data_IF_650863713503
#
_entry.id   IF_650863713503
#
_cell.length_a   1.000
_cell.length_b   1.000
_cell.length_c   1.000
_cell.angle_alpha   90.00
_cell.angle_beta   90.00
_cell.angle_gamma   90.00
#
_symmetry.space_group_name_H-M   'P 1'
#
loop_
_entity.id
_entity.type
_entity.pdbx_description
1 polymer ?
#
# COMPACT_ATOMS: atom_id res chain seq x y z
N UNK A 1 -1.58 22.29 -17.87
CA UNK A 1 -0.12 21.72 -16.99
C UNK A 1 -0.63 21.62 -15.44
N UNK A 2 -1.68 20.93 -15.06
CA UNK A 2 -1.89 20.60 -13.89
C UNK A 2 -0.81 19.67 -12.99
N UNK A 3 -0.53 20.35 -11.81
CA UNK A 3 0.39 18.86 -10.61
C UNK A 3 -0.33 17.84 -10.85
N UNK A 4 0.21 16.77 -10.82
CA UNK A 4 -0.24 15.47 -10.44
C UNK A 4 -0.01 15.31 -8.70
N UNK A 5 -1.55 16.11 -8.14
CA UNK A 5 -1.80 15.80 -6.61
C UNK A 5 -1.43 14.49 -6.28
N UNK A 6 -0.40 14.38 -5.51
CA UNK A 6 0.30 13.09 -5.18
C UNK A 6 -1.06 13.29 -4.21
N UNK A 7 -1.70 11.88 -4.79
CA UNK A 7 -3.19 11.41 -3.92
C UNK A 7 -2.81 10.42 -2.86
N UNK A 8 -2.97 11.32 -1.67
CA UNK A 8 -2.94 10.37 -0.70
C UNK A 8 -4.09 10.34 -0.34
N UNK A 9 -4.17 8.88 0.32
CA UNK A 9 -6.10 8.44 0.65
C UNK A 9 -6.08 7.68 2.00
N UNK A 10 -7.29 7.65 2.04
CA UNK A 10 -7.37 7.19 3.96
C UNK A 10 -7.95 5.96 3.24
N UNK A 11 -7.83 5.34 4.15
CA UNK A 11 -8.05 3.24 4.88
C UNK A 11 -8.54 3.16 5.76
N UNK A 12 -9.59 2.96 6.68
CA UNK A 12 -9.80 2.36 7.95
C UNK A 12 -9.21 0.84 8.24
N UNK A 13 -8.46 0.36 8.61
CA UNK A 13 -8.02 -1.28 8.75
C UNK A 13 -7.93 -1.69 10.00
N UNK A 14 -8.72 -2.54 10.42
CA UNK A 14 -9.04 -3.07 11.97
C UNK A 14 -8.82 -2.13 12.99
N UNK A 15 -10.03 -0.75 12.51
CA UNK A 15 -10.11 0.27 13.52
C UNK A 15 -9.43 1.46 13.74
N UNK A 16 -8.29 1.19 12.76
CA UNK A 16 -7.31 1.92 12.51
C UNK A 16 -6.91 2.66 11.05
N UNK A 17 -7.17 4.37 11.23
CA UNK A 17 -7.07 5.12 10.23
C UNK A 17 -5.49 5.27 9.60
N UNK A 18 -5.29 4.89 8.53
CA UNK A 18 -4.15 5.03 7.69
C UNK A 18 -4.29 5.79 6.27
N UNK A 19 -3.13 6.47 6.20
CA UNK A 19 -2.59 7.04 5.36
C UNK A 19 -1.76 6.81 4.22
N UNK A 20 -2.33 6.64 2.91
CA UNK A 20 -0.78 5.70 2.24
C UNK A 20 -1.22 6.56 0.17
N UNK A 21 -0.01 6.22 -0.26
CA UNK A 21 -0.09 7.00 -1.34
C UNK A 21 1.06 6.15 -2.67
N UNK A 22 0.67 6.20 -3.94
CA UNK A 22 2.02 5.85 -4.37
C UNK A 22 3.05 6.51 -4.70
N UNK A 23 4.14 6.34 -4.59
CA UNK A 23 5.38 6.41 -4.59
C UNK A 23 5.56 6.68 -6.16
N UNK A 24 6.15 5.91 -6.52
CA UNK A 24 6.67 5.48 -7.72
C UNK A 24 5.67 4.79 -8.74
N UNK A 25 5.35 5.62 -9.79
CA UNK A 25 4.46 4.84 -11.01
C UNK A 25 5.71 4.65 -11.78
N UNK A 26 5.85 3.44 -12.29
CA UNK A 26 6.46 3.30 -13.33
C UNK A 26 6.45 3.36 -14.54
N UNK A 27 7.02 4.31 -15.45
CA UNK A 27 6.71 4.56 -16.27
C UNK A 27 6.49 3.19 -18.21
N UNK A 28 7.06 2.18 -17.47
CA UNK A 28 7.02 0.38 -18.08
C UNK A 28 6.49 -0.20 -16.60
N UNK A 29 6.21 -1.67 -17.44
CA UNK A 29 5.83 -2.81 -16.51
C UNK A 29 6.91 -2.82 -15.67
N UNK A 30 6.74 -2.67 -14.07
CA UNK A 30 7.69 -2.35 -12.72
C UNK A 30 7.18 -2.66 -11.51
N UNK A 31 7.57 -2.96 -10.37
CA UNK A 31 6.81 -2.84 -9.06
C UNK A 31 6.43 -1.07 -8.69
N UNK A 32 5.52 -1.75 -8.30
CA UNK A 32 4.36 -0.39 -7.55
C UNK A 32 4.79 -0.59 -5.55
N UNK A 33 5.43 0.79 -5.94
CA UNK A 33 5.68 1.13 -4.37
C UNK A 33 4.39 2.11 -3.56
N UNK A 34 3.86 1.24 -2.53
CA UNK A 34 2.74 2.42 -1.53
C UNK A 34 4.04 3.12 -0.44
N UNK A 35 3.52 3.87 0.27
CA UNK A 35 3.98 4.68 1.28
C UNK A 35 2.46 4.38 2.38
N UNK A 36 2.73 4.04 3.44
CA UNK A 36 1.09 4.03 4.14
C UNK A 36 2.10 4.58 5.66
N UNK A 37 0.81 5.23 6.33
CA UNK A 37 1.47 5.87 7.15
C UNK A 37 -0.24 5.86 8.48
N UNK A 38 0.22 5.92 9.80
CA UNK A 38 -1.05 6.15 10.45
C UNK A 38 -1.29 7.49 10.45
N UNK A 39 -2.68 7.88 10.22
CA UNK A 39 -3.71 9.32 10.35
C UNK A 39 -3.65 10.12 11.07
N UNK A 40 -3.74 9.86 12.03
CA UNK A 40 -3.85 10.14 13.40
C UNK A 40 -2.21 10.76 14.33
N UNK A 41 -1.21 10.07 13.81
CA UNK A 41 -0.11 10.19 14.40
C UNK A 41 0.80 9.63 13.74
N UNK A 42 2.27 10.65 13.61
CA UNK A 42 3.39 10.28 12.85
C UNK A 42 3.78 8.89 13.76
N UNK A 43 4.40 7.94 13.39
CA UNK A 43 5.17 6.87 13.59
C UNK A 43 5.67 6.07 12.18
N UNK A 44 6.01 5.01 12.55
CA UNK A 44 7.10 4.33 11.24
C UNK A 44 5.80 4.05 10.01
N UNK A 45 6.80 4.33 8.70
CA UNK A 45 6.34 4.21 7.81
C UNK A 45 6.10 2.92 7.06
N UNK A 46 5.53 2.34 6.75
CA UNK A 46 5.38 0.72 5.66
C UNK A 46 5.60 1.56 4.47
N UNK A 47 6.67 1.21 3.48
CA UNK A 47 6.85 0.91 2.10
C UNK A 47 6.57 -0.37 2.12
N UNK A 48 5.21 -0.18 1.20
CA UNK A 48 5.35 -1.77 0.36
C UNK A 48 5.45 -1.95 -0.90
N UNK A 49 5.81 -2.87 -1.75
CA UNK A 49 6.60 -2.95 -2.69
C UNK A 49 5.57 -4.45 -3.48
N UNK A 50 4.44 -3.92 -4.55
CA UNK A 50 4.16 -5.54 -5.31
C UNK A 50 4.39 -5.56 -6.38
N UNK A 51 5.23 -6.87 -6.97
CA UNK A 51 5.13 -7.59 -7.95
C UNK A 51 4.32 -7.92 -9.05
N UNK A 52 4.88 -6.60 -9.87
CA UNK A 52 4.56 -7.03 -11.74
C UNK A 52 2.99 -6.91 -11.91
N UNK A 53 2.12 -6.12 -10.92
CA UNK A 53 0.85 -6.35 -11.66
C UNK A 53 0.47 -4.97 -12.65
N UNK A 54 -0.28 -4.80 -13.85
CA UNK A 54 0.09 -3.98 -14.91
C UNK A 54 -0.56 -2.54 -14.05
N UNK A 55 0.01 -1.32 -14.22
CA UNK A 55 -0.38 -0.13 -13.71
C UNK A 55 -2.03 0.28 -14.27
N UNK A 56 -2.29 -0.52 -15.40
CA UNK A 56 -3.56 -0.29 -15.96
C UNK A 56 -4.54 -1.42 -15.32
N UNK A 57 -4.31 -2.08 -14.59
CA UNK A 57 -4.87 -2.82 -14.32
C UNK A 57 -5.74 -2.48 -12.82
N UNK A 58 -5.07 -1.54 -12.06
CA UNK A 58 -5.19 -0.51 -11.15
C UNK A 58 -5.97 0.78 -11.19
N UNK A 59 -5.64 1.33 -12.67
CA UNK A 59 -7.21 2.18 -12.40
C UNK A 59 -7.45 2.46 -14.03
N UNK A 60 -8.47 0.96 -13.99
CA UNK A 60 -9.50 1.36 -14.98
C UNK A 60 -10.12 -0.11 -15.78
N UNK A 61 -9.60 -1.44 -15.00
CA UNK A 61 -10.79 -2.65 -14.90
C UNK A 61 -11.84 -2.63 -13.94
N UNK A 62 -13.08 -3.40 -14.23
CA UNK A 62 -14.79 -3.71 -13.38
C UNK A 62 -14.17 -4.36 -12.30
N UNK A 63 -12.99 -5.14 -11.96
CA UNK A 63 -12.39 -5.73 -10.95
C UNK A 63 -11.42 -6.26 -10.60
N UNK A 64 -10.79 -5.56 -10.56
CA UNK A 64 -9.31 -5.71 -10.09
C UNK A 64 -9.52 -5.39 -8.70
N UNK A 65 -9.09 -6.47 -7.67
CA UNK A 65 -8.30 -6.34 -6.02
C UNK A 65 -8.39 -4.80 -5.48
N UNK A 66 -9.75 -3.96 -5.09
CA UNK A 66 -9.62 -2.86 -4.84
C UNK A 66 -8.52 -2.36 -4.56
N UNK A 67 -7.76 -1.47 -4.92
CA UNK A 67 -6.50 -0.77 -4.11
C UNK A 67 -6.00 -0.87 -2.95
N UNK A 68 -7.54 -0.51 -1.99
CA UNK A 68 -7.47 -0.51 -0.64
C UNK A 68 -7.55 -1.69 0.12
N UNK A 69 -8.65 -2.72 -0.61
CA UNK A 69 -8.10 -4.40 -0.45
C UNK A 69 -6.51 -4.72 -0.18
N UNK A 70 -5.98 -4.59 -1.09
CA UNK A 70 -4.43 -4.68 -1.27
C UNK A 70 -3.75 -4.17 -0.12
N UNK A 71 -4.11 -3.18 0.08
CA UNK A 71 -3.58 -1.86 1.19
C UNK A 71 -3.66 -2.31 2.66
N UNK A 72 -5.05 -3.28 2.50
CA UNK A 72 -5.66 -3.73 3.87
C UNK A 72 -4.37 -4.91 4.39
N UNK A 73 -4.19 -5.78 3.01
CA UNK A 73 -3.79 -7.01 3.62
C UNK A 73 -2.47 -6.74 3.33
N UNK A 74 -1.79 -6.32 2.68
CA UNK A 74 -0.37 -5.42 3.12
C UNK A 74 -0.42 -4.49 4.77
N UNK A 75 -1.22 -4.28 5.26
CA UNK A 75 -1.02 -3.79 6.50
C UNK A 75 -1.32 -4.63 7.68
N UNK A 76 -2.17 -5.66 7.49
CA UNK A 76 -2.68 -6.77 8.50
C UNK A 76 -0.85 -7.56 7.97
N UNK A 77 -0.22 -7.91 6.92
CA UNK A 77 1.13 -8.72 7.23
C UNK A 77 1.77 -7.77 7.31
N UNK A 78 1.80 -6.71 7.19
CA UNK A 78 3.32 -5.61 8.07
C UNK A 78 2.86 -5.88 9.55
N UNK A 79 1.63 -5.99 10.07
CA UNK A 79 1.28 -6.57 11.43
C UNK A 79 1.96 -7.57 11.84
N UNK A 80 1.77 -8.85 11.33
CA UNK A 80 1.74 -9.93 11.92
C UNK A 80 3.34 -10.33 11.65
N UNK A 81 4.32 -9.31 10.79
CA UNK A 81 5.19 -9.40 10.53
C UNK A 81 5.92 -8.50 11.70
N UNK A 82 5.57 -7.96 12.22
CA UNK A 82 5.89 -7.03 14.08
C UNK A 82 5.93 -5.51 13.61
N UNK A 83 5.37 -4.57 12.20
CA UNK A 83 5.48 -3.39 11.89
C UNK A 83 4.10 -3.26 12.89
N UNK A 84 4.87 -2.29 14.08
CA UNK A 84 4.24 -0.92 14.76
C UNK A 84 4.38 0.18 14.41
N UNK A 85 2.72 0.25 13.60
CA UNK A 85 2.62 1.85 13.15
C UNK A 85 2.66 3.14 14.05
N UNK A 86 2.88 3.11 15.64
CA UNK A 86 2.76 3.51 16.71
C UNK A 86 4.02 3.88 17.05
N UNK A 87 5.00 3.30 16.79
CA UNK A 87 6.25 2.98 17.42
C UNK A 87 7.14 4.41 16.24
N UNK A 88 7.49 5.48 16.87
CA UNK A 88 8.51 6.00 15.65
C UNK A 88 10.15 4.69 15.49
N UNK A 89 10.21 4.81 14.13
CA UNK A 89 11.24 4.00 14.05
C UNK A 89 11.66 4.39 12.61
N UNK A 90 12.53 3.46 11.96
CA UNK A 90 12.88 2.93 10.62
C UNK A 90 11.37 2.68 9.35
N UNK A 91 11.62 3.67 8.12
CA UNK A 91 10.66 2.68 7.19
C UNK A 91 10.65 1.41 7.13
N UNK A 92 9.48 0.39 7.31
CA UNK A 92 9.74 -0.71 6.97
C UNK A 92 9.36 -1.54 5.65
N UNK A 93 10.16 -1.96 4.95
CA UNK A 93 9.86 -2.29 3.71
C UNK A 93 9.14 -3.73 3.46
N UNK A 94 8.26 -4.25 2.70
CA UNK A 94 7.86 -4.96 2.80
C UNK A 94 7.07 -5.35 0.99
N UNK A 95 7.92 -6.20 0.46
CA UNK A 95 7.09 -6.87 -0.47
C UNK A 95 6.17 -7.83 -0.37
N UNK A 96 4.72 -7.75 -1.02
CA UNK A 96 4.06 -8.93 -1.24
C UNK A 96 4.57 -9.85 -1.87
N UNK A 97 4.77 -11.23 -1.11
CA UNK A 97 4.69 -12.52 -1.32
C UNK A 97 3.12 -12.89 -2.60
N UNK A 98 3.12 -13.09 -3.77
CA UNK A 98 2.34 -13.46 -4.74
C UNK A 98 1.69 -14.93 -4.26
N UNK A 99 2.61 -15.26 -3.19
CA UNK A 99 2.06 -16.62 -3.07
C UNK A 99 1.06 -16.61 -1.44
N UNK A 100 0.31 -15.89 -1.74
CA UNK A 100 -1.21 -16.01 -0.97
C UNK A 100 -1.73 -16.06 -2.29
N UNK A 101 -1.91 -16.90 -3.03
CA UNK A 101 -3.30 -17.32 -3.54
C UNK A 101 -4.74 -17.46 -2.93
N UNK A 102 -5.17 -16.53 -2.92
CA UNK A 102 -6.75 -16.32 -2.45
C UNK A 102 -7.38 -17.20 -3.45
N UNK A 103 -7.57 -18.66 -2.88
CA UNK A 103 -7.52 -19.71 -3.84
C UNK A 103 -8.98 -19.63 -3.91
N UNK A 104 -10.18 -19.55 -5.05
CA UNK A 104 -10.98 -19.68 -5.63
C UNK A 104 -11.41 -19.57 -7.15
#
# INVERSE_FOLDING_TARGET
MSPAKKRTRLITVDGVVYRWRVRRRPAHQGPLSFAIERADRRGTILIATTPGTRPTEWMGTATPPAVPDLVATLIRQARDRGWHPDDPGPALPLTLDPTTEPAC
#
